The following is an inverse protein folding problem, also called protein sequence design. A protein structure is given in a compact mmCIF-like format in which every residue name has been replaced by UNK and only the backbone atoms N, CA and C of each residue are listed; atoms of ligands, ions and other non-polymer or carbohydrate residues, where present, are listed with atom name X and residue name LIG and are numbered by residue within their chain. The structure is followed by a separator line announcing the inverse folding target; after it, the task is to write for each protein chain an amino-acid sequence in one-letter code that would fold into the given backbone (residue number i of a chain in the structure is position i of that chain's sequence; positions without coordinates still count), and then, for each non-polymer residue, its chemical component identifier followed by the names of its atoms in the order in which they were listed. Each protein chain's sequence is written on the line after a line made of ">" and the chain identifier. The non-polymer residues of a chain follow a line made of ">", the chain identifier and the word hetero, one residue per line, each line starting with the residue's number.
data_IF_291882006630
#
_entry.id   IF_291882006630
#
_cell.length_a   1.000
_cell.length_b   1.000
_cell.length_c   1.000
_cell.angle_alpha   90.00
_cell.angle_beta   90.00
_cell.angle_gamma   90.00
#
_symmetry.space_group_name_H-M   'P 1'
#
loop_
_entity.id
_entity.type
_entity.pdbx_description
1 polymer ?
#
# COMPACT_ATOMS: atom_id res chain seq x y z
N UNK A 1 35.24 -8.17 14.31
CA UNK A 1 34.59 -8.01 12.91
C UNK A 1 33.06 -7.02 13.04
N UNK A 2 33.34 -6.14 12.04
CA UNK A 2 33.01 -4.79 11.54
C UNK A 2 31.77 -4.76 11.33
N UNK A 3 30.56 -4.53 11.79
CA UNK A 3 29.02 -4.25 11.43
C UNK A 3 28.94 -3.47 10.56
N UNK A 4 29.82 -3.23 9.08
CA UNK A 4 29.14 -2.11 8.62
C UNK A 4 27.87 -1.66 8.66
N UNK A 5 27.76 -0.10 9.17
CA UNK A 5 26.35 0.07 9.48
C UNK A 5 25.82 1.00 7.74
N UNK A 6 25.11 -0.43 7.09
CA UNK A 6 24.59 -0.03 5.70
C UNK A 6 23.48 0.80 6.35
N UNK A 7 23.72 2.63 5.57
CA UNK A 7 23.01 3.53 5.55
C UNK A 7 21.63 3.23 4.75
N UNK A 8 20.50 2.73 5.05
CA UNK A 8 19.45 2.31 4.24
C UNK A 8 19.16 3.69 3.28
N UNK A 9 19.16 3.07 1.78
CA UNK A 9 19.63 3.87 0.51
C UNK A 9 18.24 4.70 0.72
N UNK A 10 17.73 6.04 0.23
CA UNK A 10 16.56 6.70 0.54
C UNK A 10 15.35 5.69 -0.71
N UNK A 11 14.40 5.81 -0.31
CA UNK A 11 12.90 4.94 -1.37
C UNK A 11 12.68 5.54 -2.35
N UNK A 12 12.77 5.21 -3.19
CA UNK A 12 12.38 5.73 -4.28
C UNK A 12 10.65 6.34 -4.44
N UNK A 13 10.44 6.89 -5.34
CA UNK A 13 8.91 7.16 -5.90
C UNK A 13 7.97 5.90 -5.31
N UNK A 14 8.38 4.68 -6.31
CA UNK A 14 7.68 3.60 -6.58
C UNK A 14 7.71 2.69 -5.11
N UNK A 15 8.90 2.58 -4.72
CA UNK A 15 8.83 2.04 -2.97
C UNK A 15 7.78 2.74 -2.40
N UNK A 16 7.77 3.84 -2.01
CA UNK A 16 6.97 4.26 -1.39
C UNK A 16 5.65 4.69 -1.54
N UNK A 17 4.94 4.68 -2.97
CA UNK A 17 3.81 4.26 -3.50
C UNK A 17 3.45 2.58 -3.14
N UNK A 18 4.50 2.19 -3.13
CA UNK A 18 4.35 0.54 -2.51
C UNK A 18 3.70 0.78 -1.56
N UNK A 19 4.65 1.26 -0.42
CA UNK A 19 4.60 1.09 1.14
C UNK A 19 3.37 2.02 0.94
N UNK A 20 2.88 2.86 1.10
CA UNK A 20 1.39 3.69 0.84
C UNK A 20 0.44 2.46 0.86
N UNK A 21 0.50 1.89 -0.17
CA UNK A 21 -0.40 0.93 -0.64
C UNK A 21 -0.45 -0.23 0.63
N UNK A 22 0.59 -1.14 1.01
CA UNK A 22 0.76 -1.82 1.64
C UNK A 22 0.03 -1.25 3.20
N UNK A 23 0.28 -0.56 3.68
CA UNK A 23 -0.05 0.41 4.62
C UNK A 23 -1.59 0.58 4.91
N UNK A 24 -2.59 0.95 3.23
CA UNK A 24 -4.00 1.03 3.34
C UNK A 24 -4.36 -0.33 3.15
N UNK A 25 -3.45 -1.46 2.38
CA UNK A 25 -4.62 -2.54 2.50
C UNK A 25 -4.38 -3.44 4.00
N UNK A 26 -3.00 -3.27 4.80
CA UNK A 26 -2.69 -3.76 5.75
C UNK A 26 -4.12 -2.76 7.23
N UNK A 27 -4.23 -1.43 7.11
CA UNK A 27 -5.24 -0.69 7.99
C UNK A 27 -6.32 -1.15 7.54
N UNK A 28 -7.12 -1.69 6.51
CA UNK A 28 -8.61 -2.21 6.32
C UNK A 28 -8.49 -3.30 6.77
N UNK A 29 -9.62 -3.16 8.30
CA UNK A 29 -10.25 -4.31 8.67
C UNK A 29 -11.43 -5.19 7.86
N UNK A 30 -11.11 -6.02 7.17
CA UNK A 30 -11.96 -6.59 6.56
C UNK A 30 -11.42 -7.51 5.61
N UNK A 31 -12.12 -8.91 4.87
CA UNK A 31 -11.52 -9.27 3.75
C UNK A 31 -11.56 -8.14 2.49
N UNK A 32 -10.67 -8.89 1.47
CA UNK A 32 -10.77 -8.36 0.03
C UNK A 32 -10.85 -6.41 0.15
N UNK A 33 -9.58 -6.09 0.72
CA UNK A 33 -9.46 -5.14 0.13
C UNK A 33 -9.04 -4.33 -1.05
N UNK A 34 -8.20 -5.11 -1.77
CA UNK A 34 -8.07 -4.78 -3.18
C UNK A 34 -8.49 -5.76 -4.16
N UNK A 35 -8.52 -5.55 -5.93
CA UNK A 35 -9.51 -6.72 -6.62
C UNK A 35 -8.83 -7.87 -6.74
N UNK A 36 -7.35 -7.74 -6.86
CA UNK A 36 -6.02 -8.84 -6.60
C UNK A 36 -5.82 -9.33 -5.54
N UNK A 37 -6.56 -9.10 -4.38
CA UNK A 37 -6.29 -10.00 -2.94
C UNK A 37 -6.97 -10.90 -3.45
N UNK A 38 -6.73 -11.89 -2.47
CA UNK A 38 -7.27 -13.46 -2.50
C UNK A 38 -7.63 -13.49 -0.54
N UNK A 39 -9.12 -13.58 -0.71
CA UNK A 39 -9.50 -14.15 0.66
C UNK A 39 -9.12 -15.43 1.11
N UNK A 40 -9.77 -15.73 2.21
CA UNK A 40 -9.27 -16.80 3.45
C UNK A 40 -9.55 -18.58 3.15
N UNK A 41 -10.32 -18.04 2.00
CA UNK A 41 -10.75 -19.73 1.12
C UNK A 41 -9.36 -19.28 -0.58
N UNK A 42 -8.99 -18.92 -1.20
CA UNK A 42 -7.83 -19.12 -1.39
C UNK A 42 -8.79 -18.03 -3.10
N UNK A 43 -9.80 -17.53 -2.88
CA UNK A 43 -10.55 -17.06 -4.09
C UNK A 43 -10.18 -15.23 -3.97
N UNK A 44 -10.01 -15.09 -5.64
CA UNK A 44 -10.19 -13.75 -5.99
C UNK A 44 -10.78 -12.56 -5.68
N UNK A 45 -10.87 -11.51 -5.19
CA UNK A 45 -11.39 -10.63 -4.51
C UNK A 45 -12.20 -9.85 -5.76
N UNK A 46 -11.56 -9.41 -6.94
CA UNK A 46 -12.24 -8.99 -8.24
C UNK A 46 -13.38 -7.88 -8.07
N UNK A 47 -14.37 -8.42 -8.49
CA UNK A 47 -15.58 -7.17 -8.04
C UNK A 47 -15.70 -7.08 -6.35
N UNK A 48 -15.90 -8.06 -5.87
CA UNK A 48 -16.45 -8.05 -4.32
C UNK A 48 -14.84 -7.53 -3.35
N UNK A 49 -14.10 -6.79 -4.20
CA UNK A 49 -13.03 -6.17 -3.16
C UNK A 49 -13.98 -4.37 -3.10
N UNK A 50 -13.21 -4.02 -1.54
CA UNK A 50 -13.86 -2.71 -1.40
C UNK A 50 -13.67 -1.79 -2.31
N UNK A 51 -12.55 -1.49 -3.35
CA UNK A 51 -12.27 -0.52 -3.83
C UNK A 51 -12.79 -1.00 -5.62
N UNK A 52 -13.71 -1.63 -5.62
CA UNK A 52 -14.79 -2.34 -6.85
C UNK A 52 -16.20 -1.93 -6.13
N UNK A 53 -16.55 -2.33 -5.06
CA UNK A 53 -17.93 -1.74 -4.06
C UNK A 53 -18.03 -0.50 -4.08
N UNK A 54 -19.49 -0.22 -4.98
CA UNK A 54 -19.64 1.39 -4.12
C UNK A 54 -20.38 1.19 -2.72
N UNK A 55 -19.99 2.49 -2.35
CA UNK A 55 -20.34 3.04 -0.40
C UNK A 55 -19.01 2.17 0.25
N UNK A 56 -18.23 1.43 -0.56
CA UNK A 56 -17.06 0.97 0.88
C UNK A 56 -15.90 1.78 1.15
N UNK A 57 -14.88 0.90 1.92
CA UNK A 57 -14.01 2.11 2.21
C UNK A 57 -13.36 2.13 1.27
N UNK A 58 -12.35 3.18 0.28
CA UNK A 58 -11.89 2.37 -0.28
C UNK A 58 -10.05 2.34 -0.53
N UNK A 59 -9.75 1.54 -0.12
CA UNK A 59 -8.04 1.64 0.20
C UNK A 59 -7.54 2.25 -1.20
N UNK A 60 -6.20 2.43 -1.22
CA UNK A 60 -5.14 2.44 -2.10
C UNK A 60 -4.83 1.24 -2.61
N UNK A 61 -5.28 0.63 -3.92
CA UNK A 61 -4.32 -0.48 -4.51
C UNK A 61 -3.38 -0.53 -5.41
N UNK A 62 -3.16 0.97 -6.46
CA UNK A 62 -2.56 1.11 -7.48
C UNK A 62 -1.95 1.75 -6.82
N UNK A 63 -0.32 2.03 -7.65
CA UNK A 63 0.29 3.46 -7.89
C UNK A 63 -0.15 4.48 -8.16
N UNK A 64 -1.28 4.50 -9.00
CA UNK A 64 -1.89 5.38 -10.01
C UNK A 64 -3.04 6.17 -9.03
N UNK A 65 -3.51 5.43 -8.14
CA UNK A 65 -4.32 5.68 -6.55
C UNK A 65 -3.26 6.63 -5.74
N UNK A 66 -2.01 6.62 -5.97
CA UNK A 66 -1.26 7.56 -4.98
C UNK A 66 -0.01 8.49 -5.87
N UNK A 67 -1.05 9.72 -5.17
CA UNK A 67 -0.39 10.89 -5.61
C UNK A 67 1.22 11.41 -5.68
N UNK A 68 1.68 12.32 -5.89
CA UNK A 68 2.77 13.06 -5.45
C UNK A 68 3.22 13.12 -4.61
N UNK A 69 1.72 13.89 -3.84
CA UNK A 69 1.63 14.94 -2.62
C UNK A 69 1.85 13.80 -1.35
N UNK A 70 1.09 12.13 -1.77
CA UNK A 70 1.03 11.52 -1.03
C UNK A 70 2.56 10.78 -0.39
N UNK A 71 3.39 10.42 -1.49
CA UNK A 71 4.69 10.54 -1.11
C UNK A 71 5.79 11.41 -0.74
N UNK A 72 5.49 12.28 -1.12
CA UNK A 72 5.85 13.79 -0.34
C UNK A 72 5.67 13.73 1.18
N UNK A 73 4.51 13.28 1.44
CA UNK A 73 4.05 13.45 2.81
C UNK A 73 4.58 12.61 3.67
N UNK A 74 5.17 11.08 3.08
CA UNK A 74 5.44 10.20 3.44
C UNK A 74 6.61 9.76 3.63
N UNK A 75 7.65 10.72 2.94
CA UNK A 75 8.95 11.01 3.03
C UNK A 75 8.87 12.47 4.38
N UNK A 76 8.67 12.95 4.66
CA UNK A 76 8.34 13.78 5.12
C UNK A 76 8.01 13.44 6.64
N UNK A 77 6.77 12.44 7.07
CA UNK A 77 6.78 11.80 7.58
C UNK A 77 7.77 11.04 8.49
N UNK A 78 8.47 10.05 7.38
CA UNK A 78 9.36 8.84 7.87
C UNK A 78 10.72 9.27 7.43
N UNK A 79 11.29 10.33 7.25
CA UNK A 79 12.28 11.22 7.40
C UNK A 79 13.20 10.53 6.02
N UNK A 80 12.56 9.86 4.85
CA UNK A 80 12.67 9.50 3.55
C UNK A 80 13.70 10.57 3.30
#
# INVERSE_FOLDING_TARGET
>A
MAWGQTAKPRKTDAEIKQEIIKQSIASYRGGCPCPYNTDRAGRRCGARSAYSRPGGRSPFCYEQDVTQKMVDDYRNRTGQ
#
